data_IF_311915357760
#
_entry.id   IF_311915357760
#
_cell.length_a   1.000
_cell.length_b   1.000
_cell.length_c   1.000
_cell.angle_alpha   90.00
_cell.angle_beta   90.00
_cell.angle_gamma   90.00
#
_symmetry.space_group_name_H-M   'P 1'
#
loop_
_entity.id
_entity.type
_entity.pdbx_description
1 polymer ?
#
# COMPACT_ATOMS: atom_id res chain seq x y z
N UNK A 1 17.43 -5.73 -25.80
CA UNK A 1 18.48 -6.61 -26.97
C UNK A 1 16.97 -6.99 -27.50
N UNK A 2 16.52 -6.31 -28.96
CA UNK A 2 15.88 -7.14 -29.91
C UNK A 2 16.24 -8.29 -30.66
N UNK A 3 16.01 -9.46 -30.47
CA UNK A 3 16.59 -10.69 -31.56
C UNK A 3 15.75 -10.51 -32.37
N UNK A 4 16.35 -10.08 -33.98
CA UNK A 4 15.82 -10.16 -35.18
C UNK A 4 16.23 -11.61 -35.36
N UNK A 5 14.82 -12.18 -35.47
CA UNK A 5 15.02 -13.89 -36.12
C UNK A 5 14.14 -13.77 -37.55
N UNK A 6 15.22 -13.75 -38.30
CA UNK A 6 14.40 -13.72 -40.00
C UNK A 6 13.17 -14.92 -40.02
N UNK A 7 12.56 -14.50 -40.78
CA UNK A 7 11.76 -15.33 -41.95
C UNK A 7 12.48 -15.89 -42.73
N UNK A 8 12.74 -16.87 -42.96
CA UNK A 8 13.24 -18.24 -44.19
C UNK A 8 11.93 -18.30 -44.85
N UNK A 9 11.54 -18.19 -45.78
CA UNK A 9 11.14 -18.50 -47.11
C UNK A 9 10.82 -20.05 -47.76
N UNK A 10 9.56 -20.87 -47.03
CA UNK A 10 9.64 -21.88 -47.65
C UNK A 10 8.53 -22.23 -48.83
N UNK A 11 8.75 -21.76 -49.74
CA UNK A 11 8.07 -21.86 -50.92
C UNK A 11 8.50 -23.25 -51.52
N UNK A 12 7.26 -24.54 -51.11
CA UNK A 12 7.36 -25.66 -51.69
C UNK A 12 5.77 -25.87 -52.16
N UNK A 13 5.63 -25.95 -53.34
CA UNK A 13 4.13 -25.82 -53.54
C UNK A 13 4.06 -27.78 -54.20
N UNK A 14 2.41 -27.55 -53.57
CA UNK A 14 1.98 -29.16 -53.53
C UNK A 14 0.48 -28.99 -53.00
N UNK A 15 -0.32 -28.78 -53.64
CA UNK A 15 -2.28 -28.67 -53.15
C UNK A 15 -2.60 -29.80 -52.86
N UNK A 16 -3.36 -29.41 -52.02
CA UNK A 16 -4.65 -29.95 -51.52
C UNK A 16 -5.82 -29.74 -50.95
N UNK A 17 -7.45 -29.88 -51.61
CA UNK A 17 -8.20 -28.52 -51.72
C UNK A 17 -9.02 -28.23 -50.60
N UNK A 18 -9.68 -27.67 -50.63
CA UNK A 18 -10.20 -26.48 -49.07
C UNK A 18 -11.37 -27.61 -48.32
N UNK A 19 -10.91 -28.27 -47.41
CA UNK A 19 -11.32 -28.72 -46.27
C UNK A 19 -12.57 -27.65 -45.83
N UNK A 20 -13.55 -28.49 -45.59
CA UNK A 20 -14.80 -27.15 -45.14
C UNK A 20 -14.35 -26.94 -43.75
N UNK A 21 -13.19 -26.22 -43.25
CA UNK A 21 -13.09 -25.79 -41.81
C UNK A 21 -14.32 -25.82 -41.41
N UNK A 22 -15.19 -26.11 -41.06
CA UNK A 22 -16.20 -25.79 -39.83
C UNK A 22 -15.90 -24.61 -38.97
N UNK A 23 -16.60 -23.71 -38.81
CA UNK A 23 -15.81 -22.61 -37.78
C UNK A 23 -15.35 -23.59 -36.64
N UNK A 24 -14.14 -23.48 -35.79
CA UNK A 24 -13.85 -24.03 -34.58
C UNK A 24 -15.05 -23.15 -33.56
N UNK A 25 -15.54 -24.43 -33.10
CA UNK A 25 -16.68 -24.01 -32.11
C UNK A 25 -16.54 -22.54 -31.08
N UNK A 26 -17.04 -21.72 -31.52
CA UNK A 26 -16.37 -20.58 -30.28
C UNK A 26 -16.59 -21.05 -28.91
N UNK A 27 -15.67 -21.09 -28.19
CA UNK A 27 -15.00 -21.35 -27.00
C UNK A 27 -15.72 -20.96 -26.61
N UNK A 28 -17.33 -19.84 -26.17
CA UNK A 28 -17.97 -19.48 -24.98
C UNK A 28 -17.72 -20.43 -23.63
N UNK A 29 -16.79 -20.98 -23.67
CA UNK A 29 -15.88 -21.49 -22.20
C UNK A 29 -15.95 -20.34 -21.77
N UNK A 30 -16.73 -20.03 -20.43
CA UNK A 30 -16.66 -19.26 -19.27
C UNK A 30 -15.64 -19.95 -18.25
N UNK A 31 -14.62 -20.28 -18.60
CA UNK A 31 -13.28 -20.69 -18.16
C UNK A 31 -12.79 -19.69 -17.37
N UNK A 32 -12.86 -19.46 -15.93
CA UNK A 32 -12.65 -18.09 -15.04
C UNK A 32 -10.94 -18.30 -15.57
N UNK A 33 -11.13 -17.07 -16.17
CA UNK A 33 -9.35 -16.61 -17.40
C UNK A 33 -9.22 -16.16 -15.74
N UNK A 34 -7.83 -16.50 -15.02
CA UNK A 34 -7.13 -16.25 -14.36
C UNK A 34 -6.79 -14.95 -14.24
N UNK A 35 -6.77 -14.53 -15.08
CA UNK A 35 -6.19 -13.15 -15.60
C UNK A 35 -6.98 -11.97 -15.35
N UNK A 36 -8.24 -12.84 -14.98
CA UNK A 36 -9.38 -11.79 -14.25
C UNK A 36 -9.56 -11.54 -13.30
N UNK A 37 -9.13 -12.59 -12.29
CA UNK A 37 -9.40 -12.91 -10.90
C UNK A 37 -8.06 -12.30 -10.63
N UNK A 38 -7.19 -11.80 -11.18
CA UNK A 38 -5.75 -10.91 -10.94
C UNK A 38 -5.91 -9.63 -10.50
N UNK A 39 -6.53 -9.44 -11.51
CA UNK A 39 -6.52 -7.63 -11.90
C UNK A 39 -7.61 -7.42 -11.17
N UNK A 40 -8.85 -8.29 -10.87
CA UNK A 40 -9.76 -7.89 -9.64
C UNK A 40 -9.49 -7.89 -8.51
N UNK A 41 -8.08 -8.75 -7.77
CA UNK A 41 -7.35 -8.89 -6.66
C UNK A 41 -6.31 -7.37 -6.67
N UNK A 42 -6.08 -6.79 -7.50
CA UNK A 42 -5.01 -5.77 -7.68
C UNK A 42 -5.91 -4.70 -7.55
N UNK A 43 -7.18 -4.61 -7.74
CA UNK A 43 -8.25 -3.37 -7.61
C UNK A 43 -8.28 -3.04 -6.78
N UNK A 44 -8.84 -4.69 -6.05
CA UNK A 44 -9.74 -4.85 -4.07
C UNK A 44 -8.11 -3.85 -3.47
N UNK A 45 -7.23 -4.25 -3.61
CA UNK A 45 -5.99 -3.93 -2.89
C UNK A 45 -5.41 -2.28 -2.93
N UNK A 46 -5.80 -2.15 -4.57
CA UNK A 46 -5.33 -0.39 -4.78
C UNK A 46 -6.56 0.24 -3.60
N UNK A 47 -7.72 -0.07 -4.04
CA UNK A 47 -9.10 0.40 -2.71
C UNK A 47 -8.22 0.70 -1.40
N UNK A 48 -8.06 -0.48 -1.27
CA UNK A 48 -7.76 -1.06 0.62
C UNK A 48 -6.57 -0.26 0.89
N UNK A 49 -5.36 0.23 -0.41
CA UNK A 49 -4.56 0.92 -0.25
C UNK A 49 -4.78 2.55 0.26
N UNK A 50 -5.79 2.80 -0.88
CA UNK A 50 -6.34 4.61 -1.06
C UNK A 50 -7.27 4.69 0.73
N UNK A 51 -7.94 3.24 1.02
CA UNK A 51 -8.86 3.75 2.11
C UNK A 51 -8.47 3.80 3.44
N UNK A 52 -6.75 2.57 3.44
CA UNK A 52 -6.00 2.66 4.68
C UNK A 52 -4.73 3.79 4.52
N UNK A 53 -4.69 4.62 3.66
CA UNK A 53 -3.95 5.42 3.47
C UNK A 53 -4.47 6.47 3.43
N UNK A 54 -5.67 6.79 3.33
CA UNK A 54 -6.22 8.09 2.66
C UNK A 54 -7.20 8.78 4.23
N UNK A 55 -7.55 7.45 4.69
CA UNK A 55 -8.27 8.10 5.83
C UNK A 55 -7.21 8.29 7.26
N UNK A 56 -5.99 7.88 7.18
CA UNK A 56 -4.83 8.73 7.85
C UNK A 56 -3.92 9.66 7.79
N UNK A 57 -3.94 10.00 6.51
CA UNK A 57 -2.99 11.23 5.79
C UNK A 57 -4.51 12.22 5.80
N UNK A 58 -5.62 12.38 5.25
CA UNK A 58 -6.49 13.13 5.93
C UNK A 58 -6.79 13.85 7.16
N UNK A 59 -6.81 12.67 7.89
CA UNK A 59 -6.83 13.69 9.40
C UNK A 59 -5.21 14.63 9.80
N UNK A 60 -4.24 14.28 9.38
CA UNK A 60 -3.35 15.14 9.33
C UNK A 60 -3.22 15.94 8.65
N UNK A 61 -4.08 16.27 7.33
CA UNK A 61 -3.78 17.40 6.50
C UNK A 61 -4.90 18.55 7.21
N UNK A 62 -5.93 17.70 7.71
CA UNK A 62 -7.20 18.70 8.41
C UNK A 62 -6.83 19.11 9.83
N UNK A 63 -5.46 18.32 10.45
CA UNK A 63 -5.20 19.11 11.66
C UNK A 63 -4.38 20.11 11.19
N UNK A 64 -3.59 20.56 10.20
CA UNK A 64 -2.77 21.06 10.03
C UNK A 64 -3.35 22.67 9.09
N UNK A 65 -4.66 22.05 8.93
CA UNK A 65 -5.30 23.34 8.08
C UNK A 65 -6.14 24.03 9.53
N UNK A 66 -6.57 23.59 10.14
CA UNK A 66 -7.79 23.63 11.32
C UNK A 66 -6.92 24.63 12.85
N UNK A 67 -5.72 24.66 12.71
CA UNK A 67 -5.27 25.01 13.75
C UNK A 67 -5.37 27.14 14.62
N UNK A 68 -5.64 27.07 13.28
CA UNK A 68 -5.67 29.23 13.49
C UNK A 68 -7.16 29.25 13.26
N UNK A 69 -8.41 28.31 13.63
CA UNK A 69 -9.64 28.78 13.71
C UNK A 69 -10.04 28.75 15.73
N UNK A 70 -9.15 27.98 15.95
CA UNK A 70 -8.92 27.74 17.73
C UNK A 70 -8.17 28.80 18.39
N UNK A 71 -7.56 29.50 17.78
CA UNK A 71 -6.75 30.41 19.11
C UNK A 71 -7.39 31.86 19.07
N UNK A 72 -8.55 32.14 18.04
CA UNK A 72 -9.54 33.58 18.52
C UNK A 72 -10.56 33.18 19.33
N UNK A 73 -10.92 31.51 19.38
CA UNK A 73 -11.72 31.47 20.84
C UNK A 73 -11.34 31.85 22.26
N UNK A 74 -9.96 31.75 22.90
CA UNK A 74 -9.75 31.61 24.01
C UNK A 74 -9.34 33.63 24.58
N UNK A 75 -9.17 34.30 23.39
CA UNK A 75 -9.44 35.97 24.19
C UNK A 75 -10.66 36.57 24.32
N UNK A 76 -11.68 35.88 24.27
CA UNK A 76 -13.24 36.43 24.64
C UNK A 76 -13.34 35.44 26.10
N UNK A 77 -12.54 35.20 26.65
CA UNK A 77 -12.93 34.54 27.94
C UNK A 77 -12.35 34.66 29.44
N UNK A 78 -11.62 35.97 29.37
CA UNK A 78 -10.92 36.96 30.26
C UNK A 78 -11.44 38.17 30.89
N UNK A 79 -13.12 37.89 31.21
CA UNK A 79 -13.92 38.90 31.66
C UNK A 79 -15.24 38.76 31.66
N UNK A 80 -15.27 37.17 32.84
CA UNK A 80 -16.63 37.50 33.80
C UNK A 80 -16.07 36.49 34.95
N UNK A 81 -15.51 36.77 36.17
CA UNK A 81 -15.26 35.86 37.00
C UNK A 81 -15.31 35.90 38.50
N UNK A 82 -14.99 37.50 38.86
CA UNK A 82 -15.00 37.47 40.52
C UNK A 82 -16.04 37.15 40.82
N UNK A 83 -16.16 35.90 41.48
CA UNK A 83 -16.89 36.31 42.86
C UNK A 83 -17.05 34.75 43.64
N UNK A 84 -16.82 35.04 44.92
CA UNK A 84 -16.77 33.82 45.98
C UNK A 84 -16.56 32.62 46.33
N UNK A 85 -15.60 33.03 46.98
CA UNK A 85 -15.07 31.27 48.28
C UNK A 85 -16.30 30.71 49.03
N UNK A 86 -16.67 29.38 48.58
CA UNK A 86 -17.65 28.78 49.91
C UNK A 86 -17.51 27.77 50.00
N UNK A 87 -16.60 27.23 51.28
CA UNK A 87 -16.54 25.64 51.56
C UNK A 87 -17.49 24.49 51.12
N UNK A 88 -17.30 23.82 50.71
CA UNK A 88 -17.63 22.32 51.98
C UNK A 88 -17.48 21.19 51.71
N UNK A 89 -17.25 20.00 52.24
CA UNK A 89 -16.88 18.52 51.83
C UNK A 89 -17.62 17.41 51.33
N UNK A 90 -17.65 16.66 50.94
CA UNK A 90 -17.93 15.15 50.71
C UNK A 90 -18.73 15.23 49.65
N UNK A 91 -17.77 14.29 48.40
CA UNK A 91 -18.41 13.21 48.21
C UNK A 91 -17.74 12.12 47.00
N UNK A 92 -18.28 10.95 47.45
CA UNK A 92 -17.98 9.53 47.65
C UNK A 92 -18.22 8.93 46.38
N UNK A 93 -17.34 9.26 45.24
CA UNK A 93 -16.99 9.11 43.76
C UNK A 93 -16.70 7.88 43.52
N UNK A 94 -17.31 6.91 43.49
CA UNK A 94 -17.54 5.54 42.58
C UNK A 94 -16.79 5.88 41.29
N UNK A 95 -16.08 4.81 40.88
CA UNK A 95 -14.79 4.75 39.88
C UNK A 95 -15.88 5.20 38.38
N UNK A 96 -15.11 6.81 37.90
CA UNK A 96 -14.78 7.15 36.38
C UNK A 96 -14.00 6.27 35.72
N UNK A 97 -14.76 5.58 34.91
CA UNK A 97 -13.99 5.00 34.51
C UNK A 97 -14.13 4.92 32.46
N UNK A 98 -13.83 6.88 32.11
CA UNK A 98 -14.35 7.52 31.46
C UNK A 98 -12.91 8.20 30.77
N UNK A 99 -12.11 8.41 31.42
CA UNK A 99 -10.71 9.09 31.08
C UNK A 99 -9.85 8.28 30.05
N UNK A 100 -10.33 7.71 29.53
CA UNK A 100 -9.10 6.84 28.64
C UNK A 100 -8.96 7.37 27.27
N UNK A 101 -10.50 8.36 27.10
CA UNK A 101 -10.37 8.75 25.48
C UNK A 101 -9.76 9.81 25.22
N UNK A 102 -8.84 10.40 25.71
CA UNK A 102 -7.95 11.28 25.09
C UNK A 102 -6.33 11.42 25.52
N UNK A 103 -5.85 9.82 25.18
CA UNK A 103 -4.63 9.99 24.94
C UNK A 103 -4.83 11.08 23.77
N UNK A 104 -3.78 12.09 23.92
CA UNK A 104 -3.66 13.25 23.05
C UNK A 104 -2.39 13.12 22.37
N UNK A 105 -2.85 12.23 20.99
CA UNK A 105 -2.00 12.07 20.04
C UNK A 105 -1.09 13.04 19.51
N UNK A 106 -1.54 14.45 19.78
CA UNK A 106 -0.91 15.49 19.58
C UNK A 106 0.41 15.57 20.64
N UNK A 107 1.36 14.63 21.26
CA UNK A 107 2.00 14.94 22.04
C UNK A 107 3.35 14.23 20.73
N UNK A 108 3.36 14.25 19.72
CA UNK A 108 4.28 13.89 18.31
C UNK A 108 3.89 15.32 17.57
N UNK A 109 3.25 16.70 18.05
CA UNK A 109 3.60 17.55 17.13
C UNK A 109 5.07 18.86 17.07
N UNK A 110 5.71 17.99 17.50
CA UNK A 110 7.44 18.55 17.97
C UNK A 110 8.00 17.96 16.67
N UNK A 111 8.00 17.14 15.83
CA UNK A 111 8.66 16.78 14.71
C UNK A 111 9.54 18.09 13.53
N UNK A 112 10.60 18.04 13.48
CA UNK A 112 11.19 19.28 12.45
C UNK A 112 10.45 19.03 11.46
N UNK A 113 10.34 20.59 10.83
CA UNK A 113 9.63 20.54 9.59
C UNK A 113 9.89 19.77 8.65
N UNK A 114 11.27 19.63 8.12
CA UNK A 114 11.82 18.67 7.07
C UNK A 114 11.17 17.42 7.25
N UNK A 115 10.74 16.55 8.18
CA UNK A 115 10.22 15.46 8.13
C UNK A 115 8.45 15.81 8.00
N UNK A 116 7.46 16.39 7.62
CA UNK A 116 6.74 17.07 7.68
C UNK A 116 7.33 17.14 6.00
N UNK A 117 7.58 17.29 5.02
CA UNK A 117 7.92 17.33 3.68
C UNK A 117 7.86 16.32 3.37
N UNK A 118 8.83 14.97 3.90
CA UNK A 118 9.49 14.28 3.69
C UNK A 118 7.77 13.26 3.66
N UNK A 119 6.94 13.31 4.36
CA UNK A 119 5.53 12.84 4.61
C UNK A 119 4.77 12.62 4.01
N UNK A 120 4.52 14.45 3.37
CA UNK A 120 3.53 14.66 2.06
C UNK A 120 4.37 13.95 1.15
N UNK A 121 5.69 13.98 0.61
CA UNK A 121 6.25 13.20 -0.27
C UNK A 121 5.70 11.77 -0.95
N UNK A 122 5.85 11.28 0.45
CA UNK A 122 5.11 9.49 1.00
C UNK A 122 4.15 9.18 0.89
N UNK A 123 3.45 10.08 1.14
CA UNK A 123 1.97 10.22 0.64
C UNK A 123 1.31 10.11 -0.87
N UNK A 124 2.15 11.47 -1.55
CA UNK A 124 1.95 11.86 -3.00
C UNK A 124 2.06 10.22 -4.07
N UNK A 125 3.57 9.94 -3.21
CA UNK A 125 4.23 8.71 -3.91
C UNK A 125 3.68 7.83 -3.86
N UNK A 126 2.88 7.11 -2.67
CA UNK A 126 1.97 6.12 -2.15
C UNK A 126 0.53 6.17 -2.99
N UNK A 127 -0.40 7.36 -3.07
CA UNK A 127 -0.92 8.21 -3.75
C UNK A 127 -0.88 7.20 -5.65
N UNK A 128 0.46 8.12 -6.10
CA UNK A 128 0.55 7.77 -7.17
C UNK A 128 0.65 6.20 -7.76
N UNK A 129 1.27 5.30 -7.00
CA UNK A 129 1.47 4.11 -6.96
C UNK A 129 0.28 3.01 -6.81
N UNK A 130 -0.98 3.22 -5.97
CA UNK A 130 -2.17 3.22 -5.79
C UNK A 130 -2.49 3.87 -7.63
N UNK A 131 -2.78 4.55 -8.10
CA UNK A 131 -3.44 4.99 -9.41
C UNK A 131 -2.83 4.20 -10.38
N UNK A 132 -1.65 4.15 -10.31
CA UNK A 132 -0.46 3.02 -11.18
C UNK A 132 -1.49 1.84 -11.15
N UNK A 133 -1.30 0.91 -10.27
CA UNK A 133 -2.08 0.00 -9.67
C UNK A 133 -3.32 -0.27 -10.08
N UNK A 134 -4.68 0.59 -9.79
CA UNK A 134 -5.65 0.72 -10.51
C UNK A 134 -5.67 0.66 -12.20
N UNK A 135 -4.74 1.55 -12.67
CA UNK A 135 -4.52 1.44 -14.09
C UNK A 135 -4.10 0.38 -14.70
N UNK A 136 -3.13 -0.36 -14.16
CA UNK A 136 -2.61 -1.64 -14.80
C UNK A 136 -3.61 -2.47 -14.62
N UNK A 137 -4.41 -2.53 -12.95
CA UNK A 137 -5.44 -3.75 -12.81
C UNK A 137 -6.74 -3.88 -14.18
N UNK A 138 -6.84 -2.54 -14.19
CA UNK A 138 -7.76 -2.01 -15.65
C UNK A 138 -7.23 -2.89 -16.96
N UNK A 139 -6.03 -2.89 -17.13
CA UNK A 139 -5.26 -2.93 -18.47
C UNK A 139 -5.42 -4.62 -18.33
N UNK A 140 -5.67 -4.84 -17.32
CA UNK A 140 -5.39 -7.06 -17.39
C UNK A 140 -7.18 -7.18 -17.28
N UNK A 141 -8.08 -6.32 -16.81
CA UNK A 141 -9.58 -6.88 -16.93
C UNK A 141 -9.55 -7.03 -18.70
N UNK A 142 -9.50 -5.48 -19.09
CA UNK A 142 -9.71 -5.32 -20.54
C UNK A 142 -8.77 -6.02 -21.45
N UNK A 143 -7.45 -7.08 -20.97
CA UNK A 143 -6.91 -7.98 -21.88
C UNK A 143 -6.08 -7.14 -22.93
N UNK A 144 -5.38 -5.74 -22.05
CA UNK A 144 -4.54 -4.78 -23.07
C UNK A 144 -2.79 -5.37 -23.01
N UNK A 145 -2.34 -5.99 -23.68
CA UNK A 145 -0.77 -6.32 -23.54
C UNK A 145 -0.16 -4.99 -22.53
N UNK A 146 -0.15 -4.07 -22.46
CA UNK A 146 0.74 -2.61 -21.44
C UNK A 146 0.66 -3.73 -20.59
N UNK A 147 -0.74 -3.91 -19.71
CA UNK A 147 -1.13 -3.60 -18.68
C UNK A 147 0.28 -4.98 -17.95
N UNK A 148 0.42 -5.96 -18.48
CA UNK A 148 1.15 -6.95 -18.21
C UNK A 148 2.83 -6.58 -17.54
N UNK A 149 3.20 -5.36 -18.55
CA UNK A 149 4.41 -4.96 -18.05
C UNK A 149 4.60 -4.10 -17.29
N UNK A 150 3.46 -2.72 -17.33
CA UNK A 150 3.20 -1.93 -15.90
C UNK A 150 3.28 -2.89 -14.96
N UNK A 151 2.41 -4.01 -14.67
CA UNK A 151 2.54 -4.43 -12.83
C UNK A 151 3.61 -5.20 -13.01
N UNK A 152 4.50 -5.70 -13.90
CA UNK A 152 5.93 -6.24 -13.49
C UNK A 152 6.98 -4.93 -12.96
N UNK A 153 6.67 -3.83 -14.27
CA UNK A 153 7.56 -2.63 -13.41
C UNK A 153 7.06 -2.28 -11.76
N UNK A 154 5.56 -2.10 -11.38
CA UNK A 154 5.09 -1.90 -10.32
C UNK A 154 5.68 -2.66 -9.11
N UNK A 155 5.63 -3.90 -9.68
CA UNK A 155 6.22 -4.95 -8.47
C UNK A 155 7.98 -4.76 -8.28
N UNK A 156 8.29 -4.31 -9.09
CA UNK A 156 9.75 -4.14 -9.36
C UNK A 156 10.30 -3.01 -8.01
N UNK A 157 9.51 -1.69 -8.86
CA UNK A 157 9.50 -0.73 -7.81
C UNK A 157 9.29 -0.64 -6.61
N UNK A 158 8.16 -1.53 -5.85
CA UNK A 158 7.36 -2.48 -4.82
C UNK A 158 8.34 -2.66 -3.87
N UNK A 159 9.14 -3.81 -4.47
CA UNK A 159 10.28 -4.46 -3.94
C UNK A 159 11.32 -3.47 -3.42
N UNK A 160 12.51 -2.85 -4.78
CA UNK A 160 13.16 -1.46 -4.08
C UNK A 160 12.70 -0.63 -3.25
N UNK A 161 11.94 -0.08 -3.42
CA UNK A 161 10.70 0.69 -2.04
C UNK A 161 11.32 -0.10 -0.78
N UNK A 162 10.24 -1.48 -0.55
CA UNK A 162 10.26 -1.85 0.57
C UNK A 162 11.76 -2.15 0.91
N UNK A 163 13.12 -2.68 0.17
CA UNK A 163 13.69 -3.18 0.50
C UNK A 163 14.51 -1.66 1.21
N UNK A 164 14.56 -0.23 0.14
CA UNK A 164 14.94 0.70 0.93
C UNK A 164 14.76 1.18 2.60
N UNK A 165 13.21 0.58 2.40
CA UNK A 165 12.77 1.23 3.64
C UNK A 165 13.59 0.17 4.81
N UNK A 166 13.52 -1.47 4.67
CA UNK A 166 14.05 -2.12 5.45
C UNK A 166 15.57 -1.88 5.81
N UNK A 167 16.54 -1.48 5.03
CA UNK A 167 18.04 -0.72 4.99
C UNK A 167 18.08 0.42 6.03
N UNK A 168 17.24 1.01 5.83
CA UNK A 168 17.00 2.40 6.36
C UNK A 168 16.39 2.34 7.89
N UNK A 169 15.46 1.43 7.88
CA UNK A 169 14.87 0.90 9.56
C UNK A 169 16.16 0.38 10.22
N UNK A 170 16.78 -0.90 9.51
CA UNK A 170 17.93 -1.09 10.09
C UNK A 170 18.87 -0.54 10.62
N UNK A 171 19.17 0.30 9.81
CA UNK A 171 20.27 1.41 10.09
C UNK A 171 19.92 2.26 11.48
N UNK A 172 18.36 2.85 11.29
CA UNK A 172 18.00 3.27 12.57
C UNK A 172 17.73 2.07 13.46
N UNK A 173 17.51 1.69 13.72
CA UNK A 173 17.73 0.48 14.68
C UNK A 173 18.94 -0.19 15.36
N UNK A 174 20.17 0.20 14.58
CA UNK A 174 21.31 0.28 15.05
C UNK A 174 22.04 1.27 15.92
N UNK A 175 21.04 2.49 15.70
CA UNK A 175 21.18 3.75 16.07
C UNK A 175 21.25 3.83 17.67
N UNK A 176 21.83 5.01 18.20
CA UNK A 176 21.84 5.04 19.62
C UNK A 176 20.43 5.69 20.45
N UNK A 177 19.70 6.12 19.46
CA UNK A 177 18.37 6.25 19.51
C UNK A 177 17.26 4.88 20.14
N UNK A 178 17.81 4.08 20.34
CA UNK A 178 17.12 2.70 20.74
C UNK A 178 17.46 2.35 21.99
N UNK A 179 18.65 3.12 22.74
CA UNK A 179 19.17 2.99 23.65
C UNK A 179 18.60 4.05 24.41
N UNK A 180 18.18 5.21 24.14
CA UNK A 180 17.46 6.62 24.98
C UNK A 180 16.00 5.65 25.06
N UNK A 181 15.23 5.34 24.15
CA UNK A 181 14.19 4.38 24.41
C UNK A 181 14.15 3.85 24.97
N UNK A 182 14.82 2.68 24.91
CA UNK A 182 14.94 1.57 26.30
C UNK A 182 15.24 2.27 27.80
N UNK A 183 16.46 3.52 28.05
CA UNK A 183 16.20 3.76 28.61
C UNK A 183 14.94 5.03 29.81
N UNK A 184 14.42 5.56 28.43
CA UNK A 184 12.83 6.20 29.29
C UNK A 184 11.88 4.83 29.81
N UNK A 185 11.70 3.73 28.87
CA UNK A 185 11.23 2.62 29.33
C UNK A 185 11.43 2.10 30.73
N UNK A 186 12.89 2.14 30.66
CA UNK A 186 13.04 1.40 31.92
C UNK A 186 12.39 2.58 33.16
N UNK A 187 13.02 3.58 33.06
CA UNK A 187 12.27 4.92 33.95
C UNK A 187 11.06 4.58 34.65
N UNK A 188 10.01 4.75 33.69
CA UNK A 188 8.53 4.34 33.70
C UNK A 188 8.05 3.07 34.01
N UNK A 189 8.68 1.83 34.03
CA UNK A 189 8.63 0.46 34.42
C UNK A 189 9.06 0.58 35.60
N UNK A 190 10.13 1.32 36.16
CA UNK A 190 10.49 1.21 37.49
C UNK A 190 9.07 2.11 38.69
N UNK A 191 8.24 2.94 38.07
CA UNK A 191 7.83 3.59 38.77
C UNK A 191 6.35 2.95 38.69
N UNK A 192 6.20 1.82 37.98
CA UNK A 192 4.59 0.95 38.24
C UNK A 192 4.56 -0.26 38.76
N UNK A 193 6.09 -0.46 39.63
CA UNK A 193 6.01 -1.12 40.81
C UNK A 193 5.16 -2.44 40.67
N UNK A 194 5.29 -3.18 39.24
CA UNK A 194 5.01 -4.74 39.51
C UNK A 194 6.23 -5.35 38.60
N UNK A 195 6.37 -6.07 39.49
CA UNK A 195 8.45 -6.75 39.30
C UNK A 195 8.18 -7.72 38.35
N UNK A 196 7.92 -7.10 37.02
CA UNK A 196 8.22 -8.12 35.85
C UNK A 196 9.25 -7.31 35.31
N UNK A 197 10.44 -8.47 35.65
CA UNK A 197 11.81 -8.30 35.39
C UNK A 197 11.69 -8.39 33.01
N UNK A 198 11.17 -7.64 32.36
CA UNK A 198 11.14 -7.55 31.33
C UNK A 198 12.77 -8.01 30.88
N UNK A 199 13.47 -8.66 30.21
CA UNK A 199 14.61 -8.59 29.33
C UNK A 199 14.72 -7.77 28.38
N UNK A 200 15.13 -6.75 28.71
CA UNK A 200 15.07 -5.68 26.93
C UNK A 200 15.68 -6.26 25.93
N UNK A 201 16.45 -7.01 26.20
CA UNK A 201 16.99 -7.82 24.57
C UNK A 201 15.67 -8.56 24.16
N UNK A 202 14.62 -9.17 24.73
CA UNK A 202 13.61 -10.04 24.56
C UNK A 202 13.14 -9.11 23.78
N UNK A 203 12.87 -8.05 24.01
CA UNK A 203 11.72 -7.23 23.98
C UNK A 203 12.21 -6.34 22.06
N UNK A 204 13.57 -6.23 22.22
CA UNK A 204 13.71 -5.77 20.76
C UNK A 204 14.37 -6.64 19.91
N UNK A 205 13.97 -7.77 20.32
CA UNK A 205 13.98 -8.66 19.36
C UNK A 205 12.48 -9.59 18.77
N UNK A 206 11.57 -9.22 19.91
CA UNK A 206 10.27 -9.16 19.15
C UNK A 206 9.75 -7.77 18.58
N UNK A 207 10.16 -6.28 18.99
CA UNK A 207 9.88 -5.34 17.67
C UNK A 207 10.67 -5.67 16.33
N UNK A 208 11.69 -6.33 16.39
CA UNK A 208 12.57 -6.74 15.12
C UNK A 208 11.58 -7.38 14.25
N UNK A 209 11.28 -8.87 15.17
CA UNK A 209 10.28 -9.85 14.27
C UNK A 209 9.02 -9.45 14.04
N UNK A 210 8.61 -8.63 14.42
CA UNK A 210 7.22 -8.31 14.28
C UNK A 210 7.27 -7.69 12.64
N UNK A 211 8.10 -6.44 13.00
CA UNK A 211 8.34 -5.33 12.07
C UNK A 211 9.15 -6.19 10.85
N UNK A 212 9.91 -7.22 10.65
CA UNK A 212 10.67 -8.03 9.87
C UNK A 212 9.09 -9.05 9.26
N UNK A 213 8.18 -9.43 10.03
CA UNK A 213 7.23 -10.72 9.60
C UNK A 213 6.05 -9.44 8.84
N UNK A 214 5.77 -8.19 9.12
CA UNK A 214 5.07 -7.25 8.26
C UNK A 214 5.36 -7.02 7.44
N UNK A 215 6.32 -6.61 7.22
CA UNK A 215 7.33 -6.23 5.93
C UNK A 215 7.18 -7.67 4.75
N UNK A 216 7.56 -8.45 5.26
CA UNK A 216 7.93 -10.09 4.59
C UNK A 216 6.28 -10.40 3.93
N UNK A 217 5.33 -10.28 4.62
CA UNK A 217 3.99 -9.82 4.29
C UNK A 217 3.73 -9.06 3.00
N UNK A 218 3.80 -7.94 3.47
CA UNK A 218 3.80 -6.62 2.27
C UNK A 218 4.51 -6.90 1.21
N UNK A 219 5.82 -7.51 1.23
CA UNK A 219 6.66 -8.08 0.40
C UNK A 219 5.92 -8.87 -0.78
N UNK A 220 5.51 -10.05 0.02
CA UNK A 220 5.13 -11.14 -1.10
C UNK A 220 3.83 -10.91 -2.09
N UNK A 221 3.14 -10.30 -1.78
CA UNK A 221 2.28 -10.14 -3.08
C UNK A 221 2.95 -9.08 -4.31
N UNK A 222 3.95 -8.52 -4.42
CA UNK A 222 4.55 -7.94 -5.33
C UNK A 222 5.76 -9.06 -5.83
N UNK A 223 6.24 -10.01 -4.96
CA UNK A 223 7.08 -11.46 -5.18
C UNK A 223 6.38 -12.24 -6.08
N UNK A 224 5.09 -12.45 -5.14
CA UNK A 224 3.85 -13.26 -6.25
C UNK A 224 3.39 -12.87 -7.37
N UNK A 225 3.11 -11.44 -7.69
CA UNK A 225 3.02 -11.16 -8.94
C UNK A 225 4.12 -10.93 -9.93
N UNK A 226 5.69 -10.70 -9.90
CA UNK A 226 6.48 -10.83 -10.22
C UNK A 226 6.80 -12.61 -11.07
N UNK A 227 6.53 -13.95 -10.08
CA UNK A 227 6.59 -15.05 -10.32
C UNK A 227 5.65 -15.57 -11.03
N UNK A 228 4.07 -14.46 -10.75
CA UNK A 228 2.82 -15.43 -11.83
C UNK A 228 3.08 -14.89 -13.12
N UNK A 229 2.98 -13.35 -13.63
CA UNK A 229 3.31 -12.60 -14.57
C UNK A 229 4.33 -13.41 -15.33
N UNK A 230 5.78 -13.69 -15.20
CA UNK A 230 7.19 -14.37 -15.38
C UNK A 230 6.97 -15.64 -16.22
N UNK A 231 5.79 -16.26 -15.92
CA UNK A 231 5.15 -17.68 -16.07
C UNK A 231 5.10 -17.70 -17.80
N UNK A 232 5.54 -18.70 -18.45
CA UNK A 232 5.74 -18.73 -20.36
C UNK A 232 4.35 -18.69 -20.72
N UNK A 233 3.25 -19.39 -20.08
CA UNK A 233 1.38 -20.13 -20.38
C UNK A 233 1.12 -18.67 -20.28
N UNK A 234 1.34 -17.55 -19.27
CA UNK A 234 0.59 -16.04 -19.06
C UNK A 234 1.38 -15.04 -20.48
N UNK A 235 2.42 -15.23 -20.44
CA UNK A 235 3.06 -14.29 -21.38
C UNK A 235 2.53 -14.80 -22.96
N UNK A 236 2.56 -16.16 -23.25
CA UNK A 236 1.64 -17.03 -24.83
C UNK A 236 0.06 -16.67 -24.67
N UNK A 237 -0.49 -16.40 -23.61
CA UNK A 237 -1.73 -15.83 -23.75
C UNK A 237 -2.11 -14.58 -23.80
N UNK A 238 -1.45 -13.48 -23.00
CA UNK A 238 -0.92 -12.38 -23.64
C UNK A 238 -0.84 -12.20 -24.75
N UNK A 239 0.36 -13.16 -25.19
CA UNK A 239 0.70 -12.65 -26.57
C UNK A 239 -0.27 -12.87 -27.86
N UNK A 240 -1.21 -13.72 -27.63
CA UNK A 240 -2.63 -14.54 -28.30
C UNK A 240 -4.01 -12.94 -28.53
N UNK A 241 -3.69 -11.60 -27.09
CA UNK A 241 -4.54 -10.84 -26.97
C UNK A 241 -4.26 -9.83 -28.32
N UNK A 242 -3.36 -9.87 -29.35
CA UNK A 242 -3.08 -8.66 -30.29
C UNK A 242 -3.93 -9.41 -31.30
N UNK A 243 -4.04 -10.80 -31.54
CA UNK A 243 -4.51 -11.42 -32.71
C UNK A 243 -5.50 -11.45 -32.94
N UNK A 244 -6.73 -11.01 -31.65
CA UNK A 244 -8.02 -11.08 -32.20
C UNK A 244 -8.41 -9.51 -32.72
N UNK A 245 -7.80 -8.47 -32.44
CA UNK A 245 -8.15 -7.20 -32.77
C UNK A 245 -8.05 -6.31 -34.26
N UNK A 246 -7.45 -7.34 -34.99
CA UNK A 246 -7.34 -7.20 -36.28
C UNK A 246 -8.68 -7.63 -36.61
N UNK A 247 -9.54 -6.34 -36.77
CA UNK A 247 -11.24 -6.60 -37.87
C UNK A 247 -10.65 -7.37 -39.35
N UNK A 248 -10.80 -8.66 -39.76
CA UNK A 248 -10.39 -9.14 -40.74
C UNK A 248 -11.63 -7.60 -42.05
N UNK A 249 -10.41 -7.19 -42.50
CA UNK A 249 -10.26 -5.60 -43.46
C UNK A 249 -11.52 -6.24 -44.90
N UNK A 250 -11.77 -7.63 -44.07
CA UNK A 250 -12.56 -8.03 -45.38
C UNK A 250 -14.03 -7.20 -45.55
N UNK A 251 -13.92 -5.60 -45.91
CA UNK A 251 -15.25 -5.06 -45.79
C UNK A 251 -15.32 -4.95 -47.39
N UNK A 252 -15.14 -6.06 -48.15
CA UNK A 252 -15.44 -7.02 -49.54
C UNK A 252 -16.71 -5.86 -50.11
N UNK A 253 -16.11 -4.95 -50.71
CA UNK A 253 -17.24 -4.03 -51.40
C UNK A 253 -18.30 -4.64 -51.88
N UNK A 254 -19.44 -4.04 -52.32
CA UNK A 254 -20.76 -3.96 -53.28
C UNK A 254 -20.37 -2.73 -53.95
#
# INVERSE_FOLDING_TARGET
>A
MYILRRSIDNQGAGGLSPMSSSPPPAISGGGSSWPGVIGTISIILAALGIMCWGCNSGSSILNMVAPDMMMNQMEMTEVAGDSETGSTDVEKSSGDQSDIDSISINGMASFSPAMKVVDIIVNFASLGMSIWLLCAGIGLTRRRPWSVGSLQAWSWIRILVALGWFLMMFWMMQGPMMDDLVAQLQEESSKQGDGVEFDAQIMRWIVIGSCALVGLVLIAWPVFLLFYLGRRRVSEEVAGWNSEVLPSSDWGGE
#
